data_IF_955483670131
#
_entry.id   IF_955483670131
#
_cell.length_a   1.000
_cell.length_b   1.000
_cell.length_c   1.000
_cell.angle_alpha   90.00
_cell.angle_beta   90.00
_cell.angle_gamma   90.00
#
_symmetry.space_group_name_H-M   'P 1'
#
loop_
_entity.id
_entity.type
_entity.pdbx_description
1 polymer ?
#
# COMPACT_ATOMS: atom_id res chain seq x y z
N UNK A 1 6.89 32.02 3.48
CA UNK A 1 6.66 32.23 1.63
C UNK A 1 7.30 31.40 0.88
N UNK A 2 7.22 30.48 0.77
CA UNK A 2 8.10 29.82 -0.29
C UNK A 2 8.75 30.16 -1.36
N UNK A 3 10.14 30.69 -1.52
CA UNK A 3 10.28 31.56 -2.44
C UNK A 3 10.82 31.16 -3.76
N UNK A 4 10.61 29.89 -3.96
CA UNK A 4 10.94 28.96 -5.02
C UNK A 4 10.56 27.32 -4.97
N UNK A 5 10.40 26.93 -6.15
CA UNK A 5 10.07 25.59 -5.79
C UNK A 5 11.27 25.12 -5.82
N UNK A 6 10.85 24.02 -4.85
CA UNK A 6 12.31 23.02 -4.69
C UNK A 6 13.01 21.91 -6.08
N UNK A 7 14.30 22.16 -5.63
CA UNK A 7 14.74 21.25 -6.85
C UNK A 7 14.29 20.13 -7.03
N UNK A 8 13.41 19.53 -8.20
CA UNK A 8 12.87 18.32 -7.77
C UNK A 8 13.99 17.23 -8.94
N UNK A 9 13.79 16.30 -8.11
CA UNK A 9 14.40 15.18 -8.89
C UNK A 9 13.71 15.04 -10.07
N UNK A 10 14.32 15.43 -11.23
CA UNK A 10 14.69 15.11 -12.79
C UNK A 10 13.99 12.96 -13.09
N UNK A 11 14.72 12.37 -12.31
CA UNK A 11 14.12 11.10 -12.72
C UNK A 11 13.08 10.12 -11.45
N UNK A 12 12.23 10.86 -10.79
CA UNK A 12 11.16 10.78 -10.15
C UNK A 12 9.83 11.72 -9.93
N UNK A 13 8.73 10.68 -9.59
CA UNK A 13 7.76 11.43 -9.27
C UNK A 13 7.44 12.43 -8.02
N UNK A 14 7.24 13.78 -8.34
CA UNK A 14 7.00 14.22 -6.76
C UNK A 14 5.58 14.35 -6.68
N UNK A 15 4.88 14.06 -5.41
CA UNK A 15 3.80 13.96 -5.17
C UNK A 15 3.06 15.46 -5.15
N UNK A 16 3.92 16.12 -4.48
CA UNK A 16 3.32 17.63 -4.01
C UNK A 16 3.72 19.11 -5.43
N UNK A 17 4.83 18.47 -5.96
CA UNK A 17 5.53 19.48 -6.94
C UNK A 17 5.38 19.05 -8.17
N UNK A 18 5.21 20.04 -9.07
CA UNK A 18 5.17 19.54 -10.74
C UNK A 18 6.41 20.55 -11.07
N UNK A 19 6.83 20.60 -12.25
CA UNK A 19 7.79 21.62 -13.19
C UNK A 19 6.49 22.95 -13.34
N UNK A 20 5.35 22.93 -13.24
CA UNK A 20 4.38 23.94 -13.12
C UNK A 20 4.22 24.96 -12.08
N UNK A 21 4.62 23.81 -10.88
CA UNK A 21 4.11 24.64 -9.19
C UNK A 21 3.49 23.02 -8.78
N UNK A 22 2.66 24.04 -7.67
CA UNK A 22 2.70 22.74 -6.61
C UNK A 22 1.32 22.60 -7.55
N UNK A 23 1.11 21.14 -7.49
CA UNK A 23 -0.03 20.07 -7.93
C UNK A 23 -1.62 20.51 -7.13
N UNK A 24 -2.63 21.24 -7.94
CA UNK A 24 -3.55 21.30 -7.29
C UNK A 24 -4.06 20.17 -6.33
N UNK A 25 -4.08 19.01 -5.93
CA UNK A 25 -4.69 18.17 -4.90
C UNK A 25 -3.66 18.49 -3.16
N UNK A 26 -2.32 18.98 -3.82
CA UNK A 26 -1.32 19.56 -2.31
C UNK A 26 -1.89 20.60 -2.73
N UNK A 27 -2.34 22.00 -2.60
CA UNK A 27 -2.53 23.06 -2.32
C UNK A 27 -2.75 23.56 -1.06
N UNK A 28 -3.67 22.92 -0.41
CA UNK A 28 -4.60 23.17 0.92
C UNK A 28 -3.11 22.26 2.18
N UNK A 29 -2.63 21.17 1.79
CA UNK A 29 -1.53 20.42 2.72
C UNK A 29 -0.84 21.51 2.91
N UNK A 30 -0.18 22.04 1.50
CA UNK A 30 0.95 23.38 1.96
C UNK A 30 0.54 24.15 2.51
N UNK A 31 -1.02 25.15 2.33
CA UNK A 31 -0.78 26.25 2.74
C UNK A 31 -1.26 25.48 4.31
N UNK A 32 -1.29 24.27 4.69
CA UNK A 32 -1.76 23.97 6.37
C UNK A 32 0.02 24.18 6.91
N UNK A 33 0.76 23.32 6.27
CA UNK A 33 2.14 23.46 6.49
C UNK A 33 2.74 24.71 6.65
N UNK A 34 2.63 25.72 5.99
CA UNK A 34 3.18 26.93 5.64
C UNK A 34 2.96 27.86 6.86
N UNK A 35 1.63 27.35 7.65
CA UNK A 35 1.14 27.99 8.56
C UNK A 35 1.64 27.48 9.92
N UNK A 36 2.28 26.31 10.08
CA UNK A 36 3.00 25.64 10.90
C UNK A 36 4.56 26.28 11.36
N UNK A 37 4.77 26.36 12.78
CA UNK A 37 6.12 26.80 12.78
C UNK A 37 6.78 25.50 13.35
N UNK A 38 7.90 25.28 12.81
CA UNK A 38 8.85 24.06 13.23
C UNK A 38 8.54 23.27 14.53
N UNK A 39 8.25 24.09 15.81
CA UNK A 39 8.15 23.57 17.04
C UNK A 39 6.56 22.49 16.84
N UNK A 40 5.65 23.13 16.01
CA UNK A 40 3.90 22.61 15.69
C UNK A 40 4.42 21.33 15.33
N UNK A 41 5.15 21.49 13.61
CA UNK A 41 5.54 20.16 12.97
C UNK A 41 6.15 19.15 13.80
N UNK A 42 7.32 19.20 15.34
CA UNK A 42 7.98 18.06 15.72
C UNK A 42 6.62 18.02 16.71
N UNK A 43 5.44 18.94 17.85
CA UNK A 43 4.21 18.43 18.31
C UNK A 43 3.41 17.61 17.45
N UNK A 44 3.17 17.66 16.30
CA UNK A 44 2.41 17.13 15.95
C UNK A 44 3.14 15.54 15.64
N UNK A 45 4.23 15.22 14.55
CA UNK A 45 5.14 14.21 15.19
C UNK A 45 5.17 13.20 16.10
N UNK A 46 5.68 13.63 17.35
CA UNK A 46 5.15 13.72 18.29
C UNK A 46 4.23 12.64 18.96
N UNK A 47 2.71 13.61 18.40
CA UNK A 47 1.46 13.22 18.77
C UNK A 47 0.65 11.68 17.76
N UNK A 48 1.38 11.97 16.88
CA UNK A 48 1.18 10.99 15.55
C UNK A 48 1.96 9.80 16.17
N UNK A 49 3.35 9.72 16.56
CA UNK A 49 4.53 8.59 17.55
C UNK A 49 3.40 8.15 18.69
N UNK A 50 3.02 9.10 19.61
CA UNK A 50 2.33 8.84 20.74
C UNK A 50 0.86 7.93 20.55
N UNK A 51 0.50 8.40 19.59
CA UNK A 51 -0.85 7.50 19.53
C UNK A 51 -0.48 6.34 18.81
N UNK A 52 0.34 6.10 18.06
CA UNK A 52 0.88 4.43 17.70
C UNK A 52 0.98 3.80 18.88
N UNK A 53 1.64 4.57 19.55
CA UNK A 53 2.27 3.58 20.97
C UNK A 53 1.39 3.30 22.17
N UNK A 54 0.29 4.67 21.82
CA UNK A 54 -0.44 3.76 23.30
C UNK A 54 -2.31 2.73 22.13
N UNK A 55 -1.88 2.89 21.07
CA UNK A 55 -2.85 1.62 20.21
C UNK A 55 -1.80 0.64 20.03
N UNK A 56 -0.43 0.47 20.87
CA UNK A 56 -0.13 -0.92 20.48
C UNK A 56 -0.05 -0.92 18.73
N UNK A 57 0.44 -0.07 17.82
CA UNK A 57 0.51 -0.13 16.57
C UNK A 57 1.81 -0.06 16.52
N UNK A 58 2.24 -1.13 16.65
CA UNK A 58 4.31 -1.63 16.47
C UNK A 58 4.43 -2.46 15.39
N UNK A 59 5.74 -2.81 15.14
CA UNK A 59 6.02 -4.11 14.01
C UNK A 59 7.45 -4.36 14.93
N UNK A 60 7.65 -5.17 14.63
CA UNK A 60 9.03 -6.26 15.22
C UNK A 60 9.97 -6.18 14.15
N UNK A 61 11.21 -5.29 14.28
CA UNK A 61 12.36 -5.72 13.91
C UNK A 61 13.24 -6.88 14.56
N UNK A 62 13.43 -7.90 13.41
CA UNK A 62 14.49 -8.95 14.37
C UNK A 62 16.09 -8.19 13.92
N UNK A 63 16.41 -8.81 15.05
CA UNK A 63 18.17 -8.51 14.63
C UNK A 63 18.49 -9.75 13.94
N UNK A 64 19.81 -9.94 13.71
CA UNK A 64 20.99 -10.77 13.17
C UNK A 64 20.21 -11.92 14.13
N UNK A 65 20.34 -11.80 15.36
CA UNK A 65 20.66 -12.77 16.74
C UNK A 65 18.91 -13.46 16.98
N UNK A 66 18.07 -12.88 16.10
CA UNK A 66 16.71 -13.32 16.28
C UNK A 66 16.03 -12.97 17.63
N UNK A 67 16.86 -11.20 17.97
CA UNK A 67 15.67 -11.14 19.00
C UNK A 67 15.24 -9.92 18.34
N UNK A 68 13.64 -9.98 18.56
CA UNK A 68 12.92 -8.96 18.25
C UNK A 68 12.75 -7.58 18.95
N UNK A 69 12.95 -6.42 18.43
CA UNK A 69 12.48 -5.30 19.16
C UNK A 69 11.55 -4.67 18.25
N UNK A 70 10.65 -3.80 19.43
CA UNK A 70 9.27 -3.78 19.16
C UNK A 70 9.58 -2.26 18.63
N UNK A 71 9.57 -1.69 17.44
CA UNK A 71 9.43 -0.55 17.24
C UNK A 71 7.93 0.33 16.59
N UNK A 72 7.76 1.56 16.68
CA UNK A 72 6.37 2.49 16.51
C UNK A 72 6.78 2.19 14.97
N UNK A 73 5.54 2.06 14.21
CA UNK A 73 5.51 2.29 13.07
C UNK A 73 5.74 3.75 12.13
N UNK A 74 6.76 3.54 11.41
CA UNK A 74 7.45 4.96 11.11
C UNK A 74 6.06 5.78 10.18
N UNK A 75 5.70 7.17 10.15
CA UNK A 75 4.61 7.65 9.87
C UNK A 75 5.36 9.36 9.38
N UNK A 76 5.16 9.37 7.94
CA UNK A 76 5.67 10.39 7.41
C UNK A 76 3.91 11.57 7.45
N UNK A 77 3.88 12.62 8.50
CA UNK A 77 2.81 13.19 9.01
C UNK A 77 2.30 14.00 6.97
N UNK A 78 3.14 13.90 6.29
CA UNK A 78 2.59 14.56 4.74
C UNK A 78 1.98 14.06 4.10
N UNK A 79 0.74 14.10 4.22
CA UNK A 79 -0.39 12.44 3.19
C UNK A 79 0.33 12.45 1.94
N UNK A 80 -0.09 11.44 1.72
CA UNK A 80 -0.25 10.73 0.09
C UNK A 80 -1.57 11.00 0.05
N UNK A 81 -1.45 11.67 -1.61
CA UNK A 81 -3.08 11.95 -1.55
C UNK A 81 -3.24 11.23 -3.11
N UNK A 82 -4.37 10.59 -2.92
CA UNK A 82 -4.57 9.48 -4.20
C UNK A 82 -5.76 10.46 -4.79
N UNK A 83 -6.16 11.34 -6.10
CA UNK A 83 -7.19 12.16 -6.37
C UNK A 83 -8.06 10.61 -7.08
N UNK A 84 -9.59 11.19 -7.01
CA UNK A 84 -10.78 10.70 -7.28
C UNK A 84 -10.43 9.69 -8.62
N UNK A 85 -9.34 10.87 -9.29
CA UNK A 85 -9.04 10.47 -10.82
C UNK A 85 -8.35 8.98 -10.97
N UNK A 86 -7.12 9.41 -9.83
CA UNK A 86 -6.38 7.93 -9.57
C UNK A 86 -6.95 7.05 -9.06
N UNK A 87 -7.43 7.20 -8.26
CA UNK A 87 -8.09 6.02 -7.56
C UNK A 87 -9.04 5.22 -8.37
N UNK A 88 -9.90 6.15 -9.38
CA UNK A 88 -11.09 5.02 -10.64
C UNK A 88 -9.86 4.68 -11.28
N UNK A 89 -8.77 4.50 -11.42
CA UNK A 89 -7.89 4.05 -12.55
C UNK A 89 -6.98 2.99 -11.73
N UNK A 90 -6.75 3.36 -10.80
CA UNK A 90 -6.42 2.24 -10.21
C UNK A 90 -7.27 1.05 -9.22
N UNK A 91 -8.30 1.59 -9.14
CA UNK A 91 -9.55 0.62 -8.98
C UNK A 91 -9.86 -0.61 -9.95
N UNK A 92 -9.92 -0.05 -11.22
CA UNK A 92 -10.36 -0.72 -12.62
C UNK A 92 -9.04 -1.74 -12.34
N UNK A 93 -7.95 -1.32 -12.46
CA UNK A 93 -6.69 -2.22 -12.53
C UNK A 93 -6.61 -3.42 -11.85
N UNK A 94 -7.01 -2.68 -10.24
CA UNK A 94 -6.97 -3.78 -9.58
C UNK A 94 -8.37 -5.29 -9.30
N UNK A 95 -9.24 -4.53 -9.67
CA UNK A 95 -10.26 -5.53 -10.28
C UNK A 95 -10.35 -6.31 -11.61
N UNK A 96 -9.54 -6.19 -12.55
CA UNK A 96 -9.43 -6.81 -13.41
C UNK A 96 -7.96 -7.69 -12.87
N UNK A 97 -6.97 -7.47 -12.27
CA UNK A 97 -5.60 -8.01 -11.72
C UNK A 97 -6.50 -9.48 -10.61
N UNK A 98 -7.45 -9.03 -9.72
CA UNK A 98 -7.81 -9.65 -8.41
C UNK A 98 -8.38 -11.07 -9.32
N UNK A 99 -9.60 -10.32 -10.31
CA UNK A 99 -10.40 -11.28 -11.27
C UNK A 99 -9.29 -12.05 -11.85
N UNK A 100 -8.31 -12.06 -11.99
CA UNK A 100 -7.38 -13.01 -13.40
C UNK A 100 -6.44 -14.16 -12.24
N UNK A 101 -5.95 -13.43 -10.82
CA UNK A 101 -5.69 -14.02 -9.74
C UNK A 101 -6.60 -15.00 -8.92
N UNK A 102 -7.80 -15.15 -8.74
CA UNK A 102 -9.00 -15.89 -8.51
C UNK A 102 -9.26 -16.78 -9.51
N UNK A 103 -9.22 -16.30 -10.75
CA UNK A 103 -9.12 -17.57 -11.65
C UNK A 103 -8.36 -18.73 -11.87
N UNK A 104 -7.12 -18.27 -11.73
CA UNK A 104 -5.83 -18.94 -11.73
C UNK A 104 -6.19 -19.69 -10.36
N UNK A 105 -5.83 -19.39 -9.13
CA UNK A 105 -6.27 -20.24 -8.30
C UNK A 105 -7.35 -21.13 -8.38
N UNK A 106 -8.48 -20.77 -9.06
CA UNK A 106 -9.48 -21.54 -8.88
C UNK A 106 -9.33 -22.55 -10.16
N UNK A 107 -8.55 -22.55 -11.53
CA UNK A 107 -7.83 -23.32 -12.29
C UNK A 107 -7.05 -24.26 -11.40
N UNK A 108 -6.15 -24.18 -10.68
CA UNK A 108 -5.00 -24.70 -10.00
C UNK A 108 -5.82 -25.61 -8.87
N UNK A 109 -6.75 -25.42 -8.12
CA UNK A 109 -6.70 -26.17 -7.23
C UNK A 109 -8.51 -26.95 -7.93
N UNK A 110 -8.50 -27.01 -8.66
CA UNK A 110 -9.45 -27.93 -9.90
C UNK A 110 -8.69 -28.64 -11.12
N UNK A 111 -9.22 -27.80 -12.19
CA UNK A 111 -8.84 -28.50 -13.64
C UNK A 111 -7.35 -28.36 -13.81
N UNK A 112 -6.87 -27.53 -13.17
CA UNK A 112 -5.19 -27.62 -13.05
C UNK A 112 -4.71 -27.02 -14.99
N UNK A 113 -5.86 -26.16 -15.82
CA UNK A 113 -6.10 -26.47 -17.56
C UNK A 113 -4.43 -25.49 -17.48
N UNK A 114 -3.84 -24.69 -17.14
CA UNK A 114 -3.16 -23.69 -17.02
C UNK A 114 -1.45 -24.93 -17.13
N UNK A 115 -1.59 -25.54 -16.33
CA UNK A 115 -0.60 -26.73 -16.09
C UNK A 115 -0.76 -27.68 -17.31
N UNK A 116 -1.59 -28.41 -17.85
CA UNK A 116 -1.94 -28.95 -18.80
C UNK A 116 -1.75 -28.60 -20.16
N UNK A 117 -1.87 -27.55 -20.16
CA UNK A 117 -1.34 -26.79 -21.55
C UNK A 117 -0.05 -26.37 -21.27
N UNK A 118 0.58 -26.65 -20.78
CA UNK A 118 2.13 -26.46 -20.37
C UNK A 118 2.79 -24.84 -20.71
N UNK A 119 1.54 -23.92 -20.14
CA UNK A 119 1.99 -22.82 -20.04
C UNK A 119 2.88 -22.46 -18.41
N UNK A 120 2.68 -23.34 -17.34
CA UNK A 120 3.32 -23.29 -16.09
C UNK A 120 4.11 -24.52 -16.00
N UNK A 121 5.04 -24.77 -15.57
CA UNK A 121 5.39 -26.50 -14.95
C UNK A 121 4.61 -26.82 -13.71
N UNK A 122 3.99 -28.22 -13.79
CA UNK A 122 3.49 -28.28 -12.76
C UNK A 122 4.58 -28.55 -11.15
N UNK A 123 6.42 -28.44 -11.12
CA UNK A 123 6.69 -28.43 -10.56
C UNK A 123 6.90 -27.04 -9.69
N UNK A 124 6.12 -26.15 -10.35
CA UNK A 124 6.23 -25.16 -10.01
C UNK A 124 4.77 -24.86 -8.88
N UNK A 125 4.10 -25.65 -8.87
CA UNK A 125 2.66 -25.66 -7.62
C UNK A 125 3.45 -26.93 -6.95
N UNK A 126 3.63 -27.56 -7.25
CA UNK A 126 3.93 -29.12 -6.39
C UNK A 126 4.97 -28.39 -5.52
N UNK A 127 6.34 -28.10 -5.88
CA UNK A 127 7.11 -27.52 -4.94
C UNK A 127 6.83 -26.08 -3.79
N UNK A 128 5.71 -25.53 -4.21
CA UNK A 128 5.37 -24.52 -3.48
C UNK A 128 4.67 -24.40 -2.05
N UNK A 129 5.39 -24.16 -0.90
CA UNK A 129 5.61 -24.90 0.12
C UNK A 129 3.88 -24.15 0.96
N UNK A 130 3.22 -23.13 0.00
CA UNK A 130 2.04 -22.69 0.40
C UNK A 130 0.73 -22.93 -0.26
N UNK A 131 1.07 -24.29 -1.15
CA UNK A 131 0.08 -25.27 -1.71
C UNK A 131 -0.85 -25.94 -0.97
N UNK A 132 -1.87 -25.67 -0.79
CA UNK A 132 -2.70 -26.58 -0.03
C UNK A 132 -3.23 -27.95 -0.28
N UNK A 133 -2.69 -28.91 -0.48
CA UNK A 133 -3.44 -30.56 -1.00
C UNK A 133 -4.59 -30.48 -0.78
N UNK A 134 -4.95 -30.17 0.21
CA UNK A 134 -6.52 -30.52 1.16
C UNK A 134 -7.44 -29.84 0.07
N UNK A 135 -7.15 -28.60 -0.02
CA UNK A 135 -8.07 -27.85 -0.77
C UNK A 135 -8.58 -27.89 -2.36
N UNK A 136 -7.23 -29.44 -2.75
CA UNK A 136 -7.69 -29.77 -4.43
C UNK A 136 -9.41 -30.59 -4.82
N UNK A 137 -9.75 -29.21 -5.61
CA UNK A 137 -11.25 -30.37 -5.89
C UNK A 137 -12.23 -29.78 -5.14
N UNK A 138 -11.74 -28.72 -3.77
CA UNK A 138 -13.12 -28.19 -2.77
C UNK A 138 -13.72 -27.10 -3.87
N UNK A 139 -14.71 -26.81 -3.64
CA UNK A 139 -15.99 -25.91 -4.49
C UNK A 139 -15.90 -25.14 -3.29
N UNK A 140 -15.38 -23.75 -3.55
CA UNK A 140 -15.65 -22.86 -2.56
C UNK A 140 -16.96 -21.50 -2.99
N UNK A 141 -17.54 -20.98 -2.05
CA UNK A 141 -18.85 -20.56 -2.48
C UNK A 141 -18.13 -19.26 -2.97
N UNK A 142 -18.89 -19.43 -3.98
CA UNK A 142 -18.94 -18.15 -5.44
C UNK A 142 -17.57 -18.38 -6.25
N UNK A 143 -16.80 -19.28 -6.01
CA UNK A 143 -15.16 -19.34 -6.57
C UNK A 143 -14.43 -18.20 -5.93
N UNK A 144 -14.44 -17.45 -4.70
CA UNK A 144 -14.00 -17.10 -4.21
C UNK A 144 -12.63 -17.48 -3.25
N UNK A 145 -11.10 -17.84 -3.76
CA UNK A 145 -10.07 -18.00 -3.26
C UNK A 145 -9.68 -16.81 -2.29
N UNK A 146 -9.53 -15.53 -2.79
CA UNK A 146 -9.00 -14.31 -1.93
C UNK A 146 -10.39 -13.47 -1.34
N UNK A 147 -10.52 -13.42 -0.66
CA UNK A 147 -11.10 -12.71 -0.11
C UNK A 147 -10.82 -11.13 0.72
N UNK A 148 -9.35 -10.91 0.57
CA UNK A 148 -8.86 -9.60 0.82
C UNK A 148 -7.98 -9.74 0.88
N UNK A 149 -7.53 -8.54 -0.31
CA UNK A 149 -6.08 -8.26 -1.12
C UNK A 149 -5.24 -7.37 -0.69
N UNK A 150 -3.97 -6.79 -0.05
CA UNK A 150 -3.18 -5.63 -0.09
C UNK A 150 -2.57 -5.55 -1.27
N UNK A 151 -2.56 -4.80 -2.08
CA UNK A 151 -2.05 -4.71 -3.61
C UNK A 151 -1.11 -3.55 -3.43
N UNK A 152 0.37 -3.72 -3.19
CA UNK A 152 1.23 -2.51 -3.27
C UNK A 152 1.22 -1.98 -4.78
N UNK A 153 1.14 -0.31 -4.67
CA UNK A 153 1.35 0.41 -5.80
C UNK A 153 2.64 1.03 -5.40
N UNK A 154 3.19 1.52 -6.63
CA UNK A 154 4.79 2.48 -6.84
C UNK A 154 3.84 3.24 -7.80
N UNK A 155 4.36 4.42 -7.47
CA UNK A 155 4.04 5.58 -8.14
C UNK A 155 5.07 5.86 -9.38
N UNK A 156 5.74 5.93 -11.22
CA UNK A 156 6.49 5.90 -11.84
C UNK A 156 6.64 6.92 -11.85
N UNK A 157 7.47 7.47 -13.14
CA UNK A 157 8.50 8.77 -13.17
C UNK A 157 7.38 9.87 -13.79
N UNK A 158 6.58 9.06 -14.72
CA UNK A 158 5.44 10.05 -15.16
C UNK A 158 4.01 10.24 -14.34
N UNK A 159 3.92 10.04 -13.35
CA UNK A 159 2.69 9.63 -12.46
C UNK A 159 1.62 8.39 -12.41
N UNK A 160 1.74 7.75 -13.27
CA UNK A 160 1.40 5.83 -13.46
C UNK A 160 1.60 5.11 -12.26
N UNK A 161 0.56 4.72 -12.16
CA UNK A 161 0.76 3.21 -10.90
C UNK A 161 1.20 2.14 -11.33
N UNK A 162 2.08 1.40 -10.66
CA UNK A 162 2.28 0.55 -11.33
C UNK A 162 2.23 -0.79 -9.80
N UNK A 163 2.12 -2.10 -10.10
CA UNK A 163 1.81 -2.93 -8.97
C UNK A 163 3.31 -3.76 -8.84
N UNK A 164 3.60 -3.04 -6.76
CA UNK A 164 5.07 -3.72 -7.00
C UNK A 164 4.71 -5.09 -6.59
N UNK A 165 3.64 -5.70 -5.99
CA UNK A 165 3.49 -6.67 -5.03
C UNK A 165 2.43 -7.22 -4.95
N UNK A 166 1.68 -8.40 -5.05
CA UNK A 166 0.15 -8.92 -4.16
C UNK A 166 0.29 -9.99 -3.41
N UNK A 167 -0.07 -9.01 -2.13
CA UNK A 167 -0.49 -10.10 -1.00
C UNK A 167 -1.63 -10.56 -0.94
N UNK A 168 -1.75 -12.08 -1.01
CA UNK A 168 -3.70 -12.61 -1.41
C UNK A 168 -3.69 -13.24 0.13
N UNK A 169 -2.79 -13.48 1.15
CA UNK A 169 -3.29 -14.00 1.63
C UNK A 169 -3.45 -13.73 3.12
N UNK A 170 -2.97 -13.12 3.50
CA UNK A 170 -2.17 -12.13 4.78
C UNK A 170 -1.78 -10.56 4.89
N UNK A 171 -2.98 -10.00 3.89
CA UNK A 171 -2.31 -8.51 3.61
C UNK A 171 -2.80 -7.57 4.98
N UNK A 172 -1.35 -7.97 5.92
CA UNK A 172 -0.98 -6.83 6.88
C UNK A 172 -1.45 -5.76 6.88
N UNK A 173 -0.41 -4.87 5.80
CA UNK A 173 -0.70 -3.52 5.24
C UNK A 173 -1.96 -2.98 5.08
N UNK A 174 -2.88 -3.43 5.77
CA UNK A 174 -4.37 -2.84 5.24
C UNK A 174 -4.72 -2.35 6.38
N UNK A 175 -4.47 -2.81 7.84
CA UNK A 175 -4.80 -2.15 8.93
C UNK A 175 -4.01 -1.12 9.00
N UNK A 176 -2.39 -1.13 8.65
CA UNK A 176 -1.34 -0.04 8.91
C UNK A 176 -1.96 1.49 7.77
N UNK A 177 -2.53 0.91 6.95
CA UNK A 177 -2.97 2.36 6.06
C UNK A 177 -4.61 2.71 6.43
N UNK A 178 -4.94 2.07 7.20
CA UNK A 178 -6.38 3.03 7.83
C UNK A 178 -6.05 3.41 9.18
N UNK A 179 -5.00 2.93 9.74
CA UNK A 179 -4.50 3.73 10.95
C UNK A 179 -3.95 5.00 10.47
N UNK A 180 -3.05 4.91 9.45
CA UNK A 180 -2.23 6.11 9.07
C UNK A 180 -3.30 7.18 8.55
N UNK A 181 -4.22 6.76 7.98
CA UNK A 181 -5.58 7.67 7.89
C UNK A 181 -6.30 8.46 8.58
N UNK A 182 -6.48 7.38 10.05
CA UNK A 182 -7.21 8.08 11.37
C UNK A 182 -6.41 8.98 12.05
N UNK A 183 -4.78 8.96 11.98
CA UNK A 183 -3.86 9.69 12.33
C UNK A 183 -4.03 11.15 11.93
N UNK A 184 -4.29 10.96 10.24
CA UNK A 184 -3.93 12.00 9.41
C UNK A 184 -4.75 12.81 9.85
N UNK A 185 -6.19 12.23 10.17
CA UNK A 185 -7.53 12.93 10.16
C UNK A 185 -7.27 13.87 11.58
N UNK A 186 -6.55 13.20 12.54
CA UNK A 186 -6.25 13.56 13.95
C UNK A 186 -5.48 14.67 14.12
N UNK A 187 -4.36 14.31 13.31
CA UNK A 187 -3.71 15.50 13.79
C UNK A 187 -3.34 16.84 12.65
N UNK A 188 -4.18 16.67 11.61
CA UNK A 188 -4.44 17.57 10.61
C UNK A 188 -6.18 17.40 10.60
N UNK A 189 -7.01 18.14 11.52
CA UNK A 189 -7.93 18.50 11.40
C UNK A 189 -8.76 18.78 10.36
N UNK A 190 -7.79 19.80 9.61
CA UNK A 190 -8.19 21.13 8.80
C UNK A 190 -7.68 20.55 7.46
N UNK A 191 -7.17 19.47 7.29
CA UNK A 191 -6.90 19.01 5.54
C UNK A 191 -8.45 18.24 4.89
#
# INVERSE_FOLDING_TARGET
MMKSIPKLNPNGWDEMFSSKGVRNSYRNVLHTLQNLSPENIEQKQKQASDFFMNQGITFTVYSDNNEGIERIFPFDIIPRIITQKDWNEVEMGIVQRLKALNLFLEDVYNEQLIIKEGIIPASLISSCPHYIQEVHGVKLPHNIHIHIAGIDLIRGEKGEFYILEDNLRCPSGVSYMLENREITKRIFPEM
#
